data_IF_746502988111
#
_entry.id   IF_746502988111
#
_cell.length_a   1.000
_cell.length_b   1.000
_cell.length_c   1.000
_cell.angle_alpha   90.00
_cell.angle_beta   90.00
_cell.angle_gamma   90.00
#
_symmetry.space_group_name_H-M   'P 1'
#
loop_
_entity.id
_entity.type
_entity.pdbx_description
1 polymer ?
#
# COMPACT_ATOMS: atom_id res chain seq x y z
N UNK A 1 2.70 -26.52 -4.35
CA UNK A 1 2.82 -25.60 -3.31
C UNK A 1 1.79 -24.17 -4.43
N UNK A 2 1.14 -23.64 -4.04
CA UNK A 2 0.39 -22.87 -4.77
C UNK A 2 1.18 -21.29 -4.78
N UNK A 3 1.28 -20.86 -6.11
CA UNK A 3 2.22 -19.85 -6.60
C UNK A 3 1.97 -18.70 -5.75
N UNK A 4 3.26 -18.07 -4.60
CA UNK A 4 2.83 -17.70 -4.02
C UNK A 4 2.48 -16.12 -5.08
N UNK A 5 1.29 -15.78 -4.39
CA UNK A 5 0.52 -14.49 -4.76
C UNK A 5 1.46 -13.14 -4.49
N UNK A 6 2.13 -12.45 -5.64
CA UNK A 6 3.14 -11.39 -5.94
C UNK A 6 3.44 -11.03 -4.51
N UNK A 7 4.39 -11.74 -3.43
CA UNK A 7 4.82 -10.94 -2.07
C UNK A 7 4.34 -9.55 -2.22
N UNK A 8 5.50 -8.74 -2.73
CA UNK A 8 5.43 -7.46 -3.61
C UNK A 8 4.27 -6.72 -3.54
N UNK A 9 3.79 -7.30 -4.07
CA UNK A 9 1.81 -6.32 -4.24
C UNK A 9 0.77 -6.38 -3.26
N UNK A 10 1.00 -7.72 -2.42
CA UNK A 10 0.69 -7.58 -0.79
C UNK A 10 0.75 -6.78 0.44
N UNK A 11 2.27 -6.61 0.10
CA UNK A 11 3.23 -5.76 0.62
C UNK A 11 2.86 -4.27 0.44
N UNK A 12 2.84 -3.87 -0.53
CA UNK A 12 2.17 -2.35 -0.87
C UNK A 12 0.40 -2.21 -0.68
N UNK A 13 0.02 -3.34 -0.75
CA UNK A 13 -1.52 -3.24 -0.16
C UNK A 13 -1.23 -2.69 1.13
N UNK A 14 -0.90 -3.22 2.01
CA UNK A 14 -0.25 -3.06 3.49
C UNK A 14 0.62 -2.09 4.06
N UNK A 15 0.80 -1.50 3.17
CA UNK A 15 2.19 0.09 3.27
C UNK A 15 0.68 0.92 2.96
N UNK A 16 0.34 1.03 2.02
CA UNK A 16 -0.90 1.70 1.74
C UNK A 16 -1.66 1.71 2.43
N UNK A 17 -2.44 0.53 3.34
CA UNK A 17 -3.54 0.83 4.37
C UNK A 17 -2.76 1.69 5.96
N UNK A 18 -1.44 1.17 6.02
CA UNK A 18 -1.29 1.92 6.99
C UNK A 18 -0.71 3.48 6.80
N UNK A 19 -0.17 3.69 6.34
CA UNK A 19 -0.02 5.08 5.63
C UNK A 19 -1.48 5.79 5.62
N UNK A 20 -2.81 5.06 5.20
CA UNK A 20 -3.78 5.68 5.31
C UNK A 20 -4.57 5.84 6.66
N UNK A 21 -4.51 4.91 7.37
CA UNK A 21 -4.48 5.09 8.86
C UNK A 21 -3.91 6.27 9.45
N UNK A 22 -2.80 6.14 9.52
CA UNK A 22 -1.57 7.13 9.56
C UNK A 22 -2.09 8.67 9.52
N UNK A 23 -2.71 9.11 8.13
CA UNK A 23 -3.03 10.11 8.06
C UNK A 23 -4.16 10.44 8.37
N UNK A 24 -5.37 9.59 8.39
CA UNK A 24 -6.61 9.63 9.30
C UNK A 24 -6.49 10.05 10.99
N UNK A 25 -5.17 9.64 11.57
CA UNK A 25 -4.78 9.69 12.87
C UNK A 25 -4.33 11.39 12.52
N UNK A 26 -3.70 11.47 12.04
CA UNK A 26 -2.96 12.98 12.09
C UNK A 26 -3.76 14.25 11.59
N UNK A 27 -5.07 13.95 10.83
CA UNK A 27 -6.17 14.72 10.15
C UNK A 27 -6.86 14.75 11.68
N UNK A 28 -7.32 14.14 12.16
CA UNK A 28 -7.93 13.78 13.73
C UNK A 28 -8.19 14.16 14.55
N UNK A 29 -6.40 13.67 15.11
CA UNK A 29 -5.93 13.85 16.68
C UNK A 29 -4.93 14.84 16.60
N UNK A 30 -4.07 14.94 15.25
CA UNK A 30 -2.68 15.90 15.06
C UNK A 30 -1.53 14.84 15.49
N UNK A 31 -1.78 13.79 15.58
CA UNK A 31 -0.18 12.77 16.45
C UNK A 31 -0.21 12.38 15.34
N UNK A 32 1.16 12.35 15.02
CA UNK A 32 2.58 11.79 13.94
C UNK A 32 2.78 10.76 14.42
N UNK A 33 2.05 10.03 14.16
CA UNK A 33 2.25 8.01 14.62
C UNK A 33 3.31 7.72 13.44
N UNK A 34 4.08 6.96 13.93
CA UNK A 34 5.32 6.20 13.51
C UNK A 34 4.67 4.83 12.49
N UNK A 35 4.24 4.54 11.13
CA UNK A 35 4.01 3.39 10.73
C UNK A 35 4.49 2.24 11.02
N UNK A 36 3.80 0.85 11.41
CA UNK A 36 4.76 0.03 11.58
C UNK A 36 3.80 -1.19 10.99
N UNK A 37 4.56 -2.43 10.20
CA UNK A 37 3.62 -3.41 10.04
C UNK A 37 4.07 -5.07 10.69
N UNK A 38 3.51 -5.58 11.32
CA UNK A 38 3.61 -6.60 12.20
C UNK A 38 3.07 -7.80 11.27
N UNK A 39 4.49 -8.72 11.05
CA UNK A 39 4.09 -9.99 10.07
C UNK A 39 4.37 -11.55 11.35
N UNK A 40 3.36 -11.74 11.80
CA UNK A 40 2.94 -12.68 12.94
C UNK A 40 4.25 -13.65 12.32
N UNK A 41 4.04 -14.22 11.39
CA UNK A 41 5.14 -15.53 11.10
C UNK A 41 6.49 -14.94 10.42
N UNK A 42 6.76 -13.71 10.74
CA UNK A 42 7.75 -13.51 11.01
C UNK A 42 8.71 -13.02 11.94
N UNK A 43 7.84 -13.02 12.89
CA UNK A 43 8.15 -12.01 14.39
C UNK A 43 9.11 -12.59 15.37
N UNK A 44 9.38 -13.90 15.04
CA UNK A 44 10.21 -15.04 15.47
C UNK A 44 11.49 -14.73 14.79
N UNK A 45 11.99 -14.31 13.31
CA UNK A 45 13.13 -14.15 13.04
C UNK A 45 13.90 -13.03 13.99
N UNK A 46 15.30 -13.33 13.88
CA UNK A 46 15.98 -12.08 14.87
C UNK A 46 16.16 -10.87 13.97
N UNK A 47 16.21 -10.90 12.52
CA UNK A 47 16.38 -10.09 11.40
C UNK A 47 14.88 -9.53 11.20
N UNK A 48 13.58 -9.66 11.96
CA UNK A 48 12.53 -8.61 11.23
C UNK A 48 12.52 -7.39 12.43
N UNK A 49 11.85 -6.67 11.43
CA UNK A 49 11.75 -5.40 12.17
C UNK A 49 10.77 -4.92 11.30
N UNK A 50 9.21 -4.70 12.51
CA UNK A 50 7.95 -4.07 12.21
C UNK A 50 7.82 -2.45 11.31
N UNK A 51 9.40 -1.56 11.50
CA UNK A 51 9.89 -0.73 11.11
C UNK A 51 9.71 -0.59 9.45
N UNK A 52 9.03 0.75 8.77
CA UNK A 52 9.12 0.66 7.22
C UNK A 52 10.54 0.98 7.11
N UNK A 53 10.59 0.54 5.96
CA UNK A 53 12.42 1.37 5.44
C UNK A 53 11.74 2.04 3.96
N UNK A 54 12.76 3.18 4.00
CA UNK A 54 12.53 3.92 3.03
C UNK A 54 13.69 4.03 2.44
N UNK A 55 14.19 3.19 0.97
CA UNK A 55 15.09 3.20 0.45
C UNK A 55 15.97 4.55 -0.23
N UNK A 56 14.78 5.30 -0.41
CA UNK A 56 15.02 6.27 -1.26
C UNK A 56 16.08 7.29 -0.28
N UNK A 57 15.29 7.62 0.62
CA UNK A 57 15.60 8.80 2.26
C UNK A 57 16.09 8.29 2.87
N UNK A 58 16.60 6.62 2.95
CA UNK A 58 17.77 5.96 3.86
C UNK A 58 17.26 6.52 5.57
N UNK A 59 15.65 6.29 5.18
CA UNK A 59 15.04 6.58 6.86
C UNK A 59 14.68 5.48 7.23
N UNK A 60 14.55 4.68 8.31
CA UNK A 60 13.94 3.74 8.82
C UNK A 60 12.83 4.12 10.54
N UNK A 61 11.59 3.87 9.83
CA UNK A 61 10.85 4.13 11.20
C UNK A 61 10.21 5.28 11.50
N UNK A 62 10.22 6.40 10.20
CA UNK A 62 9.86 7.69 10.12
C UNK A 62 9.01 7.80 10.53
N UNK A 63 8.58 9.13 11.23
CA UNK A 63 6.91 9.83 11.34
C UNK A 63 6.36 9.72 10.17
N UNK A 64 4.89 9.71 10.14
CA UNK A 64 3.86 9.66 8.87
C UNK A 64 4.07 11.07 7.93
N UNK A 65 4.69 12.36 9.16
CA UNK A 65 4.85 13.69 8.81
C UNK A 65 5.85 13.67 8.03
N UNK A 66 6.94 13.11 7.75
CA UNK A 66 8.10 12.37 6.75
C UNK A 66 7.31 12.46 5.00
N UNK A 67 6.29 11.53 5.00
CA UNK A 67 5.50 11.26 3.56
C UNK A 67 4.36 12.17 4.03
N UNK A 68 3.71 12.71 4.72
CA UNK A 68 2.87 13.72 4.41
C UNK A 68 2.05 14.64 3.34
N UNK A 69 2.75 15.23 2.61
CA UNK A 69 2.89 15.96 1.74
C UNK A 69 2.67 14.72 0.46
N UNK A 70 3.60 14.28 0.06
CA UNK A 70 3.65 13.14 -0.99
C UNK A 70 2.95 12.05 -1.11
N UNK A 71 2.55 11.96 0.23
CA UNK A 71 1.99 10.94 0.15
C UNK A 71 0.12 11.73 -0.10
N UNK A 72 -0.56 12.29 0.86
CA UNK A 72 -1.51 12.86 0.28
C UNK A 72 -1.80 14.10 -1.04
N UNK A 73 -0.59 13.83 -1.80
CA UNK A 73 -0.50 14.50 -3.33
C UNK A 73 -0.92 13.22 -4.50
N UNK A 74 -0.57 11.88 -3.94
CA UNK A 74 -0.60 11.12 -4.15
C UNK A 74 -2.27 10.38 -4.48
N UNK A 75 -2.79 10.47 -3.42
CA UNK A 75 -4.13 9.85 -2.59
C UNK A 75 -5.04 10.95 -3.60
N UNK A 76 -5.02 12.01 -3.32
CA UNK A 76 -5.99 13.64 -4.21
C UNK A 76 -5.11 12.91 -6.27
N UNK A 77 -4.39 12.60 -6.46
CA UNK A 77 -4.35 12.38 -7.94
C UNK A 77 -4.99 11.29 -7.81
N UNK A 78 -4.35 9.98 -7.06
CA UNK A 78 -5.35 8.42 -7.03
C UNK A 78 -6.89 8.65 -7.34
N UNK A 79 -7.35 9.62 -6.72
CA UNK A 79 -9.07 9.85 -6.37
C UNK A 79 -9.58 10.62 -7.55
N UNK A 80 -8.72 11.67 -7.75
CA UNK A 80 -8.73 12.58 -8.90
C UNK A 80 -9.20 11.56 -10.26
N UNK A 81 -8.68 10.80 -10.40
CA UNK A 81 -8.74 10.00 -11.94
C UNK A 81 -9.72 8.69 -11.88
N UNK A 82 -10.06 8.44 -10.46
CA UNK A 82 -10.83 7.36 -10.15
C UNK A 82 -12.28 7.60 -10.20
N UNK A 83 -12.80 9.50 -10.13
CA UNK A 83 -13.89 9.84 -10.31
C UNK A 83 -13.71 10.49 -10.89
N UNK A 84 -12.84 10.63 -12.25
CA UNK A 84 -13.09 11.39 -13.71
C UNK A 84 -13.98 10.55 -14.51
N UNK A 85 -15.07 11.07 -14.98
CA UNK A 85 -15.92 10.64 -16.11
C UNK A 85 -15.19 10.47 -17.30
N UNK A 86 -14.19 11.37 -17.17
CA UNK A 86 -13.37 10.92 -18.99
C UNK A 86 -12.76 9.83 -19.21
N UNK A 87 -12.31 9.58 -17.94
CA UNK A 87 -11.41 8.32 -17.58
C UNK A 87 -12.50 6.95 -17.76
N UNK A 88 -12.47 5.64 -18.89
CA UNK A 88 -12.98 4.65 -18.43
C UNK A 88 -12.36 3.94 -18.09
N UNK A 89 -13.28 2.86 -17.16
CA UNK A 89 -12.24 1.50 -16.22
C UNK A 89 -11.87 0.92 -17.34
N UNK A 90 -10.62 0.07 -17.15
CA UNK A 90 -9.80 -0.72 -18.75
C UNK A 90 -9.70 -1.75 -17.58
N UNK A 91 -9.87 -2.83 -18.45
CA UNK A 91 -8.75 -4.27 -17.72
C UNK A 91 -7.21 -3.87 -17.55
N UNK A 92 -7.05 -4.79 -16.44
CA UNK A 92 -6.02 -4.52 -16.51
C UNK A 92 -4.72 -5.51 -17.06
N UNK A 93 -3.75 -4.33 -17.61
CA UNK A 93 -2.79 -5.18 -18.58
C UNK A 93 -1.93 -6.30 -17.85
N UNK A 94 -1.78 -6.04 -16.87
CA UNK A 94 -1.15 -7.31 -16.14
C UNK A 94 -1.57 -8.76 -16.05
N UNK A 95 -1.73 -9.59 -17.14
CA UNK A 95 -2.10 -10.85 -16.91
C UNK A 95 -2.09 -11.64 -15.62
N UNK A 96 -0.93 -12.13 -14.80
CA UNK A 96 -0.45 -11.95 -13.77
C UNK A 96 -1.59 -11.83 -12.33
N UNK A 97 -1.73 -10.73 -12.14
CA UNK A 97 -3.00 -10.30 -11.59
C UNK A 97 -4.00 -10.72 -11.88
N UNK A 98 -4.19 -10.95 -12.90
CA UNK A 98 -5.70 -11.82 -13.38
C UNK A 98 -5.98 -13.01 -12.87
N UNK A 99 -4.94 -13.64 -12.66
CA UNK A 99 -4.58 -15.57 -12.35
C UNK A 99 -5.39 -15.39 -10.98
N UNK A 100 -5.26 -14.81 -10.49
CA UNK A 100 -5.92 -14.60 -8.83
C UNK A 100 -7.18 -13.75 -8.59
N UNK A 101 -7.70 -13.16 -9.25
CA UNK A 101 -8.64 -12.62 -9.34
C UNK A 101 -9.94 -12.67 -9.77
N UNK A 102 -11.09 -12.93 -8.31
CA UNK A 102 -12.15 -13.29 -8.64
C UNK A 102 -13.10 -13.08 -9.56
N UNK A 103 -12.47 -12.05 -10.63
CA UNK A 103 -13.33 -11.63 -11.50
C UNK A 103 -12.90 -11.88 -12.67
N UNK A 104 -12.02 -13.19 -12.72
CA UNK A 104 -10.88 -13.09 -13.90
C UNK A 104 -11.99 -14.15 -15.01
N UNK A 105 -12.72 -14.81 -14.63
CA UNK A 105 -13.85 -15.27 -15.61
C UNK A 105 -14.84 -14.22 -16.85
N UNK A 106 -15.61 -13.34 -15.80
CA UNK A 106 -15.95 -12.34 -16.20
C UNK A 106 -15.05 -11.53 -17.26
N UNK A 107 -13.95 -11.27 -17.31
CA UNK A 107 -13.20 -10.84 -17.80
C UNK A 107 -12.12 -11.29 -18.82
N UNK A 108 -12.69 -12.71 -19.50
CA UNK A 108 -12.05 -13.78 -19.42
C UNK A 108 -10.58 -13.18 -19.79
N UNK A 109 -9.79 -13.91 -18.62
CA UNK A 109 -8.39 -13.56 -18.18
C UNK A 109 -8.21 -15.24 -17.48
#
# INVERSE_FOLDING_TARGET
>A
EPPSRGKGKQRLSNILQTLLYSMMLRHVRGSDAVPQLYYVRQMHRSDYSPLLTDRELGVRGAPYSLYEGRFEELVRETLAELFDPTQPFRQCADTDTCRFCDFNVICRR
#
